data_IF_091029337175
#
_entry.id   IF_091029337175
#
_cell.length_a   1.000
_cell.length_b   1.000
_cell.length_c   1.000
_cell.angle_alpha   90.00
_cell.angle_beta   90.00
_cell.angle_gamma   90.00
#
_symmetry.space_group_name_H-M   'P 1'
#
loop_
_entity.id
_entity.type
_entity.pdbx_description
1 polymer ?
#
# COMPACT_ATOMS: atom_id res chain seq x y z
N UNK A 1 -30.04 3.15 -4.33
CA UNK A 1 -28.49 3.11 -3.76
C UNK A 1 -28.30 1.53 -4.32
N UNK A 2 -27.54 2.11 -4.87
CA UNK A 2 -26.37 0.95 -5.17
C UNK A 2 -25.90 0.70 -4.05
N UNK A 3 -25.46 -0.62 -3.55
CA UNK A 3 -24.51 -1.06 -2.32
C UNK A 3 -23.35 -0.70 -3.14
N UNK A 4 -22.40 0.19 -2.92
CA UNK A 4 -20.96 -0.15 -3.64
C UNK A 4 -20.35 -1.31 -3.23
N UNK A 5 -20.48 -2.78 -3.23
CA UNK A 5 -19.61 -3.45 -2.75
C UNK A 5 -18.15 -3.55 -3.13
N UNK A 6 -17.50 -3.00 -2.11
CA UNK A 6 -16.02 -3.00 -2.60
C UNK A 6 -15.26 -4.62 -2.69
N UNK A 7 -14.29 -4.81 -3.23
CA UNK A 7 -13.36 -6.15 -3.23
C UNK A 7 -13.06 -6.30 -2.34
N UNK A 8 -12.75 -7.17 -1.58
CA UNK A 8 -12.03 -7.97 -0.42
C UNK A 8 -10.48 -8.59 -1.04
N UNK A 9 -9.57 -7.38 -0.54
CA UNK A 9 -8.15 -7.33 -0.59
C UNK A 9 -7.77 -7.89 0.62
N UNK A 10 -6.93 -9.55 1.10
CA UNK A 10 -6.49 -10.05 1.63
C UNK A 10 -5.11 -9.23 1.75
N UNK A 11 -4.66 -8.44 2.31
CA UNK A 11 -3.26 -8.50 2.10
C UNK A 11 -2.17 -8.81 3.20
N UNK A 12 -2.95 -9.09 4.10
CA UNK A 12 -2.31 -9.89 5.46
C UNK A 12 -2.10 -11.47 5.52
N UNK A 13 -1.26 -11.64 4.16
CA UNK A 13 -1.48 -13.09 3.56
C UNK A 13 0.33 -13.30 3.28
N UNK A 14 0.63 -14.46 3.31
CA UNK A 14 1.78 -14.98 3.07
C UNK A 14 1.52 -14.93 1.19
N UNK A 15 1.26 -14.64 0.50
CA UNK A 15 1.28 -14.76 -0.89
C UNK A 15 1.68 -12.75 -1.35
N UNK A 16 1.64 -12.02 -0.13
CA UNK A 16 2.03 -10.55 -0.23
C UNK A 16 2.89 -10.34 1.05
N UNK A 17 3.55 -11.48 2.04
CA UNK A 17 4.86 -10.90 2.96
C UNK A 17 5.62 -10.51 1.97
N UNK A 18 6.35 -10.07 2.83
CA UNK A 18 7.99 -9.44 2.17
C UNK A 18 8.24 -9.32 3.38
N UNK A 19 9.20 -10.47 4.00
CA UNK A 19 9.67 -10.84 4.92
C UNK A 19 11.33 -9.22 4.99
N UNK A 20 11.64 -8.45 6.21
CA UNK A 20 13.14 -7.64 6.06
C UNK A 20 14.03 -8.59 6.72
N UNK A 21 15.13 -7.71 6.96
CA UNK A 21 16.08 -8.34 8.09
C UNK A 21 15.67 -7.87 9.33
N UNK A 22 15.69 -8.97 9.87
CA UNK A 22 15.25 -9.23 11.48
C UNK A 22 13.52 -9.35 11.81
N UNK A 23 12.89 -10.27 11.06
CA UNK A 23 11.46 -10.48 11.01
C UNK A 23 10.96 -9.67 10.90
N UNK A 24 11.05 -8.40 10.89
CA UNK A 24 9.88 -6.99 10.54
C UNK A 24 9.30 -8.00 8.74
N UNK A 25 8.05 -7.48 9.11
CA UNK A 25 6.76 -8.22 8.13
C UNK A 25 6.36 -7.02 7.31
N UNK A 26 6.29 -6.41 5.96
CA UNK A 26 5.53 -5.69 5.08
C UNK A 26 4.72 -6.15 4.14
N UNK A 27 3.45 -6.05 3.86
CA UNK A 27 2.48 -6.53 2.95
C UNK A 27 2.29 -5.70 2.01
N UNK A 28 2.61 -6.48 0.74
CA UNK A 28 1.96 -5.76 -0.47
C UNK A 28 0.42 -5.21 -0.70
N UNK A 29 0.58 -3.97 -0.57
CA UNK A 29 -0.97 -3.37 -0.82
C UNK A 29 -1.17 -3.57 -2.37
N UNK A 30 -1.04 -2.88 -3.41
CA UNK A 30 -0.48 -3.18 -4.65
C UNK A 30 0.78 -3.40 -4.95
N UNK A 31 0.83 -3.24 -6.79
CA UNK A 31 2.56 -3.34 -7.61
C UNK A 31 1.77 -2.68 -9.02
N UNK A 32 2.67 -1.46 -9.39
CA UNK A 32 2.49 -1.37 -10.31
C UNK A 32 3.46 -0.95 -11.50
N UNK A 33 3.68 -0.84 -12.67
CA UNK A 33 4.85 -0.64 -13.54
C UNK A 33 4.84 0.88 -14.17
N UNK A 34 5.61 1.72 -14.28
CA UNK A 34 5.57 2.95 -14.42
C UNK A 34 6.52 3.03 -15.55
N UNK A 35 6.92 3.62 -16.30
CA UNK A 35 7.80 4.05 -17.09
C UNK A 35 9.06 3.19 -17.26
N UNK A 36 8.44 1.90 -16.69
CA UNK A 36 9.87 0.39 -16.64
C UNK A 36 10.31 0.33 -15.65
N UNK A 37 9.58 0.87 -14.34
CA UNK A 37 9.93 1.08 -13.34
C UNK A 37 8.90 0.62 -12.51
N UNK A 38 9.23 -0.75 -11.68
CA UNK A 38 8.40 -1.35 -10.35
C UNK A 38 7.90 -0.40 -9.15
N UNK A 39 6.90 -0.06 -9.11
CA UNK A 39 7.28 0.52 -7.56
C UNK A 39 5.95 -0.36 -6.83
N UNK A 40 6.14 -0.67 -5.71
CA UNK A 40 4.72 -1.17 -4.46
C UNK A 40 4.43 -0.25 -3.69
N UNK A 41 3.98 -0.73 -3.49
CA UNK A 41 2.65 0.35 -2.10
C UNK A 41 2.56 -0.70 -1.06
N UNK A 42 3.24 -0.65 -0.08
CA UNK A 42 3.47 -1.68 1.22
C UNK A 42 2.60 -1.07 2.20
N UNK A 43 2.92 -1.95 3.63
CA UNK A 43 2.02 -1.45 4.77
C UNK A 43 2.69 -2.56 5.75
N UNK A 44 3.10 -1.89 6.94
CA UNK A 44 3.01 -2.76 8.15
C UNK A 44 2.15 -2.98 8.70
N UNK A 45 0.81 -2.52 8.65
CA UNK A 45 -0.52 -2.11 9.07
C UNK A 45 -0.81 -1.05 10.27
N UNK A 46 -0.19 -0.07 10.45
CA UNK A 46 0.31 0.87 10.92
C UNK A 46 0.97 2.20 9.77
N UNK A 47 1.20 1.86 8.86
CA UNK A 47 1.44 2.80 7.58
C UNK A 47 1.29 2.28 6.45
N UNK A 48 1.30 3.21 5.77
CA UNK A 48 1.76 3.13 4.04
C UNK A 48 3.48 3.83 3.66
N UNK A 49 3.89 2.30 3.47
CA UNK A 49 5.47 2.64 2.52
C UNK A 49 5.36 2.43 1.61
N UNK A 50 5.72 3.28 0.56
CA UNK A 50 6.01 3.74 -1.28
C UNK A 50 7.42 3.33 -1.24
N UNK A 51 7.69 2.17 -2.31
CA UNK A 51 8.85 1.78 -2.76
C UNK A 51 9.00 1.50 -4.38
N UNK A 52 10.12 1.73 -4.58
CA UNK A 52 10.37 1.20 -5.86
C UNK A 52 11.46 0.22 -6.41
N UNK A 53 11.68 -0.79 -7.19
CA UNK A 53 12.50 -1.85 -7.53
C UNK A 53 14.12 -1.03 -8.12
N UNK A 54 14.97 -1.12 -7.76
CA UNK A 54 15.90 -0.20 -8.28
C UNK A 54 17.24 -1.20 -8.51
N UNK A 55 17.77 -1.78 -9.28
CA UNK A 55 18.72 -2.87 -9.50
C UNK A 55 18.64 -4.14 -8.34
N UNK A 56 17.37 -4.52 -8.62
CA UNK A 56 16.99 -5.70 -8.03
C UNK A 56 16.69 -5.22 -6.22
N UNK A 57 16.68 -4.11 -5.76
CA UNK A 57 16.51 -3.77 -4.48
C UNK A 57 14.96 -2.77 -4.20
N UNK A 58 14.60 -3.17 -3.31
CA UNK A 58 13.70 -1.97 -3.05
C UNK A 58 13.70 -0.76 -2.21
N UNK A 59 13.94 0.43 -2.72
CA UNK A 59 14.40 1.66 -2.26
C UNK A 59 12.97 2.37 -2.31
N UNK A 60 13.04 3.25 -1.39
CA UNK A 60 11.99 4.11 -0.59
C UNK A 60 12.11 5.41 -1.57
N UNK A 61 10.52 5.30 -2.02
CA UNK A 61 10.55 6.43 -3.34
C UNK A 61 10.51 7.63 -2.29
N UNK A 62 11.34 8.60 -2.78
CA UNK A 62 11.58 9.75 -2.04
C UNK A 62 11.27 11.07 -3.30
N UNK A 63 11.14 10.78 -4.52
CA UNK A 63 10.20 12.04 -5.33
C UNK A 63 8.83 11.87 -4.71
N UNK A 64 8.63 13.64 -4.60
CA UNK A 64 7.35 13.89 -4.18
C UNK A 64 6.44 13.66 -5.39
N UNK A 65 7.01 13.58 -6.73
CA UNK A 65 6.11 13.77 -7.95
C UNK A 65 5.93 12.11 -8.05
N UNK A 66 6.82 11.15 -7.95
CA UNK A 66 6.47 10.23 -7.66
C UNK A 66 5.66 9.55 -6.75
N UNK A 67 5.47 10.06 -5.94
CA UNK A 67 5.18 9.71 -4.32
C UNK A 67 3.37 9.84 -4.31
N UNK A 68 3.22 11.40 -4.93
CA UNK A 68 1.74 12.05 -5.06
C UNK A 68 1.29 11.02 -6.57
N UNK A 69 1.34 10.49 -7.41
CA UNK A 69 1.25 9.82 -8.35
C UNK A 69 0.66 8.13 -7.73
N UNK A 70 1.71 7.76 -6.84
CA UNK A 70 1.32 5.97 -6.19
C UNK A 70 0.20 6.37 -5.11
N UNK A 71 0.34 7.61 -4.76
CA UNK A 71 -1.04 7.99 -3.55
C UNK A 71 -2.73 7.99 -4.43
N UNK A 72 -2.19 9.02 -5.30
CA UNK A 72 -3.61 8.83 -6.64
C UNK A 72 -3.90 7.29 -6.73
N UNK A 73 -2.90 6.25 -6.63
CA UNK A 73 -3.43 5.25 -7.51
C UNK A 73 -3.90 4.38 -6.42
N UNK A 74 -3.44 4.87 -5.19
CA UNK A 74 -3.92 3.98 -4.10
C UNK A 74 -4.90 4.37 -3.69
N UNK A 75 -5.52 5.56 -3.57
CA UNK A 75 -7.02 6.14 -3.45
C UNK A 75 -7.76 5.44 -4.76
N UNK A 76 -7.70 5.40 -5.81
CA UNK A 76 -8.60 4.85 -7.03
C UNK A 76 -8.69 3.27 -6.78
N UNK A 77 -7.71 3.00 -6.14
CA UNK A 77 -7.64 1.51 -5.64
C UNK A 77 -8.72 0.91 -4.53
N UNK A 78 -8.74 2.33 -3.67
CA UNK A 78 -9.59 1.69 -2.10
C UNK A 78 -11.24 2.23 -2.37
N UNK A 79 -11.29 3.14 -3.23
CA UNK A 79 -12.35 3.21 -4.18
C UNK A 79 -13.36 1.77 -4.38
N UNK A 80 -12.48 1.14 -4.92
CA UNK A 80 -12.91 -0.45 -5.40
C UNK A 80 -12.25 -1.52 -4.58
N UNK A 81 -11.72 -0.89 -3.62
CA UNK A 81 -10.99 -2.44 -2.84
C UNK A 81 -11.41 -1.97 -1.01
N UNK A 82 -11.20 -2.94 -0.43
CA UNK A 82 -11.27 -3.25 1.10
C UNK A 82 -10.29 -3.77 1.59
N UNK A 83 -8.90 -3.12 2.01
CA UNK A 83 -7.94 -3.85 2.34
C UNK A 83 -8.08 -4.72 3.84
N UNK A 84 -8.58 -6.19 4.39
CA UNK A 84 -8.44 -6.88 4.75
C UNK A 84 -7.11 -7.64 5.39
N UNK A 85 -7.63 -7.82 7.21
CA UNK A 85 -6.23 -8.55 7.98
C UNK A 85 -6.77 -9.74 7.38
N UNK A 86 -5.80 -10.90 8.43
CA UNK A 86 -5.40 -12.14 8.47
C UNK A 86 -6.78 -12.73 9.15
N UNK A 87 -7.66 -11.65 9.98
CA UNK A 87 -8.52 -12.25 10.18
C UNK A 87 -10.23 -11.58 9.22
N UNK A 88 -10.00 -10.99 8.72
CA UNK A 88 -11.36 -10.63 8.10
C UNK A 88 -11.75 -8.83 8.34
N UNK A 89 -10.74 -8.37 9.24
CA UNK A 89 -11.17 -7.34 9.73
C UNK A 89 -10.69 -6.05 8.65
N UNK A 90 -11.39 -5.26 8.48
CA UNK A 90 -10.83 -3.79 7.36
C UNK A 90 -10.06 -3.04 8.72
N UNK A 91 -8.50 -2.47 8.29
CA UNK A 91 -7.67 -1.71 8.25
C UNK A 91 -7.40 -0.12 7.76
N UNK A 92 -7.70 -0.06 6.87
CA UNK A 92 -7.88 1.30 6.33
C UNK A 92 -7.90 2.75 7.11
N UNK A 93 -8.50 2.69 8.37
CA UNK A 93 -8.74 3.75 9.19
C UNK A 93 -7.53 3.39 9.78
N UNK A 94 -6.26 2.80 9.76
CA UNK A 94 -5.06 2.74 10.78
C UNK A 94 -4.28 3.17 9.64
N UNK A 95 -4.31 3.77 8.40
CA UNK A 95 -3.40 3.53 7.49
C UNK A 95 -3.38 4.77 6.82
N UNK A 96 -4.67 5.99 7.32
CA UNK A 96 -4.67 6.98 6.91
C UNK A 96 -5.08 7.83 7.93
N UNK A 97 -4.45 7.82 9.01
CA UNK A 97 -4.52 8.84 10.25
C UNK A 97 -2.97 9.86 9.73
N UNK A 98 -2.07 9.40 8.80
CA UNK A 98 -1.08 10.21 8.19
C UNK A 98 -1.22 11.50 6.98
N UNK A 99 -2.37 11.65 6.57
CA UNK A 99 -2.58 12.74 5.87
C UNK A 99 -2.68 13.87 6.37
N UNK A 100 -3.45 14.00 7.70
CA UNK A 100 -4.01 15.02 8.30
C UNK A 100 -2.57 15.87 9.06
N UNK A 101 -1.40 15.57 8.62
CA UNK A 101 -0.48 16.10 9.41
C UNK A 101 0.68 17.21 8.51
N UNK A 102 0.03 16.78 6.97
CA UNK A 102 1.06 17.47 5.87
C UNK A 102 0.22 19.27 5.73
N UNK A 103 -1.30 19.10 6.17
CA UNK A 103 -1.72 20.29 5.64
C UNK A 103 -1.68 21.21 6.66
N UNK A 104 -0.67 21.23 7.89
CA UNK A 104 -0.49 22.56 8.78
C UNK A 104 0.89 22.87 8.99
#
# INVERSE_FOLDING_TARGET
>A
MENNKRNKILVCSPEREIILEGDERLWVIFETEQNGERYLVLTDKDGIILTKEVNDKLELVEDEGEASILLDMLDSFLEENELIDENGNSFENELFEYEEEIEN
#
